data_IF_856294346558
#
_entry.id   IF_856294346558
#
_cell.length_a   1.000
_cell.length_b   1.000
_cell.length_c   1.000
_cell.angle_alpha   90.00
_cell.angle_beta   90.00
_cell.angle_gamma   90.00
#
_symmetry.space_group_name_H-M   'P 1'
#
loop_
_entity.id
_entity.type
_entity.pdbx_description
1 polymer ?
#
# COMPACT_ATOMS: atom_id res chain seq x y z
N UNK A 1 -12.25 -15.07 -39.81
CA UNK A 1 -11.73 -13.85 -39.53
C UNK A 1 -10.74 -14.11 -38.35
N UNK A 2 -9.19 -13.79 -38.03
CA UNK A 2 -8.79 -14.25 -37.21
C UNK A 2 -9.32 -12.62 -36.41
N UNK A 3 -9.98 -12.75 -34.84
CA UNK A 3 -10.29 -11.59 -34.14
C UNK A 3 -8.58 -11.08 -33.36
N UNK A 4 -9.05 -10.12 -33.22
CA UNK A 4 -7.93 -9.22 -32.31
C UNK A 4 -7.85 -9.59 -31.18
N UNK A 5 -6.86 -10.31 -30.66
CA UNK A 5 -6.81 -10.04 -29.10
C UNK A 5 -7.42 -8.86 -27.91
N UNK A 6 -6.19 -7.96 -29.31
CA UNK A 6 -7.07 -6.11 -27.96
C UNK A 6 -8.72 -6.29 -28.57
N UNK A 7 -9.18 -6.90 -29.41
CA UNK A 7 -10.68 -6.35 -29.07
C UNK A 7 -11.72 -7.26 -28.73
N UNK A 8 -10.94 -8.44 -28.22
CA UNK A 8 -11.37 -9.69 -26.86
C UNK A 8 -11.51 -8.80 -26.05
N UNK A 9 -10.00 -8.13 -25.95
CA UNK A 9 -9.84 -7.70 -24.18
C UNK A 9 -10.63 -6.37 -24.33
N UNK A 10 -11.19 -5.93 -24.94
CA UNK A 10 -11.74 -4.22 -25.00
C UNK A 10 -13.30 -4.95 -24.75
N UNK A 11 -13.73 -6.47 -25.31
CA UNK A 11 -15.03 -6.67 -25.58
C UNK A 11 -15.38 -7.10 -23.82
N UNK A 12 -14.47 -7.94 -23.22
CA UNK A 12 -14.78 -8.41 -21.87
C UNK A 12 -14.81 -6.91 -20.87
N UNK A 13 -13.86 -5.68 -20.75
CA UNK A 13 -13.66 -4.98 -20.17
C UNK A 13 -15.04 -4.09 -20.21
N UNK A 14 -15.83 -3.78 -21.49
CA UNK A 14 -16.81 -3.43 -21.77
C UNK A 14 -17.98 -3.70 -21.10
N UNK A 15 -17.90 -5.26 -21.39
CA UNK A 15 -19.20 -6.10 -20.67
C UNK A 15 -19.08 -6.07 -19.02
N UNK A 16 -18.07 -6.09 -18.57
CA UNK A 16 -17.63 -6.38 -17.23
C UNK A 16 -18.07 -4.75 -16.67
N UNK A 17 -17.82 -3.84 -17.04
CA UNK A 17 -18.04 -2.47 -16.57
C UNK A 17 -19.61 -2.06 -16.75
N UNK A 18 -20.21 -2.74 -17.69
CA UNK A 18 -21.71 -2.66 -18.29
C UNK A 18 -22.55 -3.20 -16.81
N UNK A 19 -22.06 -4.46 -16.72
CA UNK A 19 -22.47 -5.38 -15.14
C UNK A 19 -22.36 -4.48 -14.10
N UNK A 20 -21.25 -4.00 -13.84
CA UNK A 20 -20.63 -3.38 -12.60
C UNK A 20 -19.93 -2.00 -12.76
N UNK A 21 -20.12 -0.76 -13.31
CA UNK A 21 -18.89 0.38 -13.62
C UNK A 21 -18.29 0.15 -12.31
N UNK A 22 -18.33 0.11 -10.86
CA UNK A 22 -17.54 0.00 -9.58
C UNK A 22 -16.31 -0.79 -9.85
N UNK A 23 -16.29 -1.93 -10.83
CA UNK A 23 -15.28 -3.00 -10.87
C UNK A 23 -13.86 -1.89 -11.37
N UNK A 24 -13.89 -0.69 -11.82
CA UNK A 24 -12.94 0.05 -12.68
C UNK A 24 -11.80 0.24 -11.61
N UNK A 25 -12.73 0.81 -10.20
CA UNK A 25 -12.07 1.02 -8.91
C UNK A 25 -11.26 -0.26 -8.07
N UNK A 26 -11.62 -1.55 -8.59
CA UNK A 26 -11.22 -2.79 -8.01
C UNK A 26 -9.46 -3.15 -8.09
N UNK A 27 -8.46 -2.74 -7.74
CA UNK A 27 -7.57 -3.16 -7.66
C UNK A 27 -6.81 -4.23 -8.46
N UNK A 28 -7.78 -5.83 -7.89
CA UNK A 28 -7.70 -6.80 -9.25
C UNK A 28 -8.23 -6.70 -10.14
N UNK A 29 -8.66 -6.08 -10.78
CA UNK A 29 -9.50 -5.83 -12.13
C UNK A 29 -8.23 -4.83 -12.98
N UNK A 30 -7.93 -3.86 -11.87
CA UNK A 30 -7.00 -2.94 -12.69
C UNK A 30 -5.68 -3.87 -12.84
N UNK A 31 -5.35 -4.09 -11.94
CA UNK A 31 -3.96 -5.44 -12.78
C UNK A 31 -4.11 -6.10 -13.53
N UNK A 32 -5.32 -7.15 -13.38
CA UNK A 32 -5.40 -8.30 -14.43
C UNK A 32 -5.89 -7.19 -15.63
N UNK A 33 -6.09 -6.94 -15.96
CA UNK A 33 -6.15 -5.73 -17.31
C UNK A 33 -5.41 -5.41 -17.75
N UNK A 34 -4.35 -4.37 -16.95
CA UNK A 34 -3.07 -4.14 -17.10
C UNK A 34 -2.44 -4.69 -17.62
N UNK A 35 -2.38 -6.65 -16.89
CA UNK A 35 -1.15 -7.49 -17.32
C UNK A 35 -1.40 -8.05 -18.81
N UNK A 36 -2.75 -8.53 -19.12
CA UNK A 36 -2.95 -8.96 -19.89
C UNK A 36 -2.50 -7.78 -21.14
N UNK A 37 -2.70 -6.35 -20.89
CA UNK A 37 -2.84 -5.59 -21.93
C UNK A 37 -1.14 -5.22 -22.32
N UNK A 38 -0.34 -5.50 -20.94
CA UNK A 38 1.20 -5.13 -21.25
C UNK A 38 1.22 -6.55 -22.32
N UNK A 39 1.15 -7.98 -21.80
CA UNK A 39 1.35 -9.01 -22.42
C UNK A 39 1.37 -8.88 -24.29
N UNK A 40 0.00 -8.78 -23.98
CA UNK A 40 -0.46 -8.22 -25.51
C UNK A 40 0.21 -7.53 -26.72
N UNK A 41 0.57 -6.40 -25.84
CA UNK A 41 1.20 -5.14 -26.55
C UNK A 41 3.10 -5.55 -26.74
N UNK A 42 3.62 -6.21 -25.20
CA UNK A 42 5.09 -5.84 -25.39
C UNK A 42 5.46 -7.22 -25.35
N UNK A 43 5.28 -8.35 -25.09
CA UNK A 43 5.96 -9.44 -25.07
C UNK A 43 5.80 -10.24 -26.68
N UNK A 44 5.27 -9.61 -27.81
CA UNK A 44 5.63 -10.57 -28.89
C UNK A 44 7.37 -9.82 -29.68
N UNK A 45 6.88 -8.36 -28.92
CA UNK A 45 8.31 -7.37 -28.86
C UNK A 45 9.55 -8.40 -28.71
N UNK A 46 9.31 -8.29 -27.18
CA UNK A 46 10.46 -9.15 -26.47
C UNK A 46 10.82 -10.51 -26.73
N UNK A 47 9.66 -11.61 -27.66
CA UNK A 47 9.97 -12.62 -27.92
C UNK A 47 10.67 -12.92 -29.51
N UNK A 48 10.70 -11.77 -30.20
CA UNK A 48 11.08 -11.83 -31.48
C UNK A 48 13.13 -11.45 -31.42
N UNK A 49 13.45 -10.57 -30.11
CA UNK A 49 14.72 -10.69 -30.21
C UNK A 49 15.47 -11.94 -30.21
N UNK A 50 15.09 -12.92 -29.74
CA UNK A 50 15.48 -14.55 -29.78
C UNK A 50 14.61 -15.51 -29.94
N UNK A 51 15.22 -16.14 -30.72
CA UNK A 51 14.48 -17.36 -30.66
C UNK A 51 15.26 -18.76 -30.40
N UNK A 52 14.96 -19.27 -29.29
CA UNK A 52 15.69 -20.60 -28.78
C UNK A 52 15.57 -22.13 -29.99
N UNK A 53 16.88 -22.79 -29.98
CA UNK A 53 16.91 -24.11 -30.71
C UNK A 53 16.16 -25.02 -30.04
N UNK A 54 15.89 -25.33 -28.74
CA UNK A 54 15.31 -25.92 -28.06
C UNK A 54 14.05 -25.59 -27.03
N UNK A 55 13.17 -27.05 -27.73
CA UNK A 55 11.63 -26.54 -26.79
C UNK A 55 11.50 -26.21 -25.24
N UNK A 56 12.70 -26.63 -24.58
CA UNK A 56 12.56 -25.91 -23.19
C UNK A 56 13.41 -24.57 -22.89
N UNK A 57 14.37 -24.81 -23.94
CA UNK A 57 14.53 -23.19 -23.79
C UNK A 57 13.68 -22.22 -24.30
N UNK A 58 12.70 -22.86 -25.48
CA UNK A 58 11.91 -21.75 -25.48
C UNK A 58 10.43 -22.09 -25.05
N UNK A 59 10.13 -22.58 -23.49
CA UNK A 59 9.44 -22.58 -22.86
C UNK A 59 9.46 -21.28 -22.13
N UNK A 60 10.85 -21.77 -21.31
CA UNK A 60 11.41 -20.54 -21.03
C UNK A 60 11.81 -19.31 -21.05
N UNK A 61 12.42 -19.11 -22.52
CA UNK A 61 12.24 -17.82 -23.53
C UNK A 61 10.84 -17.05 -23.29
N UNK A 62 9.88 -17.69 -23.52
CA UNK A 62 8.41 -16.90 -23.71
C UNK A 62 7.93 -16.99 -22.56
N UNK A 63 7.91 -17.90 -21.35
CA UNK A 63 7.46 -17.33 -19.76
C UNK A 63 8.25 -16.19 -19.43
N UNK A 64 9.75 -16.23 -19.67
CA UNK A 64 10.48 -15.07 -19.17
C UNK A 64 10.08 -13.66 -19.72
N UNK A 65 10.05 -13.63 -21.49
CA UNK A 65 8.96 -12.14 -22.21
C UNK A 65 7.99 -11.96 -21.82
N UNK A 66 6.77 -12.96 -20.85
CA UNK A 66 5.59 -12.62 -20.77
C UNK A 66 6.13 -12.11 -19.15
N UNK A 67 7.08 -12.87 -18.28
CA UNK A 67 7.05 -12.32 -17.32
C UNK A 67 7.55 -10.80 -17.00
N UNK A 68 8.56 -10.38 -17.96
CA UNK A 68 9.12 -9.28 -17.79
C UNK A 68 7.93 -7.97 -18.68
N UNK A 69 6.97 -8.93 -19.69
CA UNK A 69 6.09 -7.70 -20.41
C UNK A 69 5.04 -7.16 -19.48
N UNK A 70 4.71 -8.34 -18.56
CA UNK A 70 3.87 -8.04 -17.52
C UNK A 70 4.06 -7.32 -16.37
N UNK A 71 5.57 -7.66 -16.00
CA UNK A 71 5.96 -6.40 -14.92
C UNK A 71 5.83 -5.00 -15.14
N UNK A 72 6.36 -4.71 -16.23
CA UNK A 72 7.05 -3.47 -16.97
C UNK A 72 5.40 -2.55 -17.00
N UNK A 73 4.15 -3.36 -17.13
CA UNK A 73 3.10 -2.62 -16.95
C UNK A 73 2.51 -2.46 -15.74
N UNK A 74 2.62 -3.43 -15.32
CA UNK A 74 2.20 -3.96 -13.39
C UNK A 74 2.91 -3.06 -12.65
N UNK A 75 3.95 -2.90 -13.10
CA UNK A 75 5.45 -2.40 -11.87
C UNK A 75 4.73 -0.97 -11.31
N UNK A 76 4.09 -0.20 -11.91
CA UNK A 76 3.84 1.22 -11.44
C UNK A 76 2.90 0.75 -10.53
N UNK A 77 1.88 0.22 -11.28
CA UNK A 77 0.49 0.26 -10.50
C UNK A 77 1.20 -0.49 -9.28
N UNK A 78 1.17 -1.47 -9.31
CA UNK A 78 2.09 -2.40 -7.90
C UNK A 78 2.75 -1.57 -6.89
N UNK A 79 3.44 -0.65 -7.27
CA UNK A 79 4.38 -0.52 -6.55
C UNK A 79 3.31 0.83 -5.98
N UNK A 80 2.29 1.31 -6.59
CA UNK A 80 1.57 2.23 -5.64
C UNK A 80 0.77 1.92 -5.09
N UNK A 81 0.35 0.79 -5.45
CA UNK A 81 -0.86 0.65 -4.10
C UNK A 81 -0.65 -0.51 -2.94
N UNK A 82 0.61 -1.07 -3.37
CA UNK A 82 1.78 -2.18 -2.16
C UNK A 82 2.48 -1.46 -1.48
N UNK A 83 2.73 -0.16 -2.19
CA UNK A 83 4.19 0.51 -1.60
C UNK A 83 5.41 -0.37 -1.75
N UNK A 84 5.67 -1.48 -2.26
CA UNK A 84 6.58 -2.97 -2.17
C UNK A 84 6.85 -3.63 -3.92
N UNK A 85 7.88 -3.62 -4.05
CA UNK A 85 8.28 -4.54 -5.16
C UNK A 85 9.24 -5.86 -4.54
N UNK A 86 8.56 -6.77 -5.27
CA UNK A 86 8.70 -8.26 -4.91
C UNK A 86 10.14 -8.66 -6.11
N UNK A 87 11.61 -8.12 -5.66
CA UNK A 87 12.82 -8.41 -6.48
C UNK A 87 12.63 -9.88 -7.22
N UNK A 88 12.50 -10.95 -6.17
CA UNK A 88 12.81 -12.23 -6.87
C UNK A 88 11.41 -12.50 -7.59
N UNK A 89 10.24 -11.55 -8.20
CA UNK A 89 9.00 -12.03 -9.21
C UNK A 89 9.80 -12.84 -10.31
N UNK A 90 11.15 -12.25 -10.83
CA UNK A 90 11.40 -13.12 -12.07
C UNK A 90 11.93 -14.30 -12.09
N UNK A 91 12.14 -14.99 -10.93
CA UNK A 91 12.91 -16.22 -10.79
C UNK A 91 11.23 -16.81 -9.89
N UNK A 92 10.51 -16.70 -9.61
CA UNK A 92 9.38 -17.11 -9.14
C UNK A 92 8.41 -17.19 -10.37
N UNK A 93 8.05 -16.57 -11.33
CA UNK A 93 7.14 -16.75 -12.15
C UNK A 93 7.66 -17.64 -13.35
N UNK A 94 9.14 -17.21 -13.35
CA UNK A 94 9.69 -18.46 -14.54
C UNK A 94 9.56 -19.67 -14.35
N UNK A 95 9.75 -20.56 -12.87
CA UNK A 95 9.19 -21.51 -12.40
C UNK A 95 8.21 -21.99 -12.28
N UNK A 96 7.36 -21.15 -11.14
CA UNK A 96 5.89 -21.43 -10.62
C UNK A 96 5.32 -21.12 -12.35
N UNK A 97 4.94 -20.64 -13.12
CA UNK A 97 3.85 -20.00 -13.94
C UNK A 97 3.80 -21.57 -15.02
N UNK A 98 5.34 -22.29 -15.71
CA UNK A 98 4.65 -23.48 -16.33
C UNK A 98 4.36 -24.65 -15.15
N UNK A 99 4.78 -24.48 -14.40
CA UNK A 99 4.33 -25.98 -13.25
C UNK A 99 3.09 -25.24 -12.89
N UNK A 100 2.10 -24.27 -12.72
CA UNK A 100 1.24 -24.05 -12.61
C UNK A 100 -0.13 -24.53 -13.59
N UNK A 101 0.11 -24.32 -15.12
CA UNK A 101 -0.46 -24.68 -16.11
C UNK A 101 -0.73 -26.23 -15.74
N UNK A 102 0.29 -26.99 -15.67
CA UNK A 102 0.62 -28.41 -15.33
C UNK A 102 -0.50 -28.99 -14.22
N UNK A 103 -0.36 -28.38 -13.08
CA UNK A 103 -1.23 -28.72 -11.73
C UNK A 103 -2.10 -28.22 -12.21
N UNK A 104 -2.90 -27.32 -12.61
CA UNK A 104 -3.94 -26.87 -12.85
C UNK A 104 -4.96 -27.85 -14.12
N UNK A 105 -4.20 -28.66 -14.82
CA UNK A 105 -4.80 -29.69 -15.38
C UNK A 105 -4.87 -30.68 -15.22
N UNK A 106 -4.22 -30.95 -14.20
CA UNK A 106 -4.16 -32.66 -13.23
C UNK A 106 -5.31 -32.51 -12.30
N UNK A 107 -5.26 -31.17 -11.39
CA UNK A 107 -6.38 -31.11 -10.57
C UNK A 107 -7.56 -30.93 -11.59
N UNK A 108 -7.85 -30.37 -12.45
CA UNK A 108 -9.07 -30.61 -13.35
C UNK A 108 -9.25 -32.19 -13.17
N UNK A 109 -8.69 -32.69 -13.64
CA UNK A 109 -8.77 -34.00 -13.52
C UNK A 109 -9.16 -35.10 -12.55
N UNK A 110 -8.14 -34.56 -11.46
CA UNK A 110 -8.26 -35.47 -10.12
C UNK A 110 -9.57 -34.22 -9.60
N UNK A 111 -10.06 -33.54 -9.71
CA UNK A 111 -11.31 -33.00 -9.43
C UNK A 111 -12.26 -33.76 -9.98
N UNK A 112 -12.50 -34.13 -11.07
CA UNK A 112 -13.37 -34.88 -11.73
C UNK A 112 -13.52 -36.36 -11.37
N UNK A 113 -12.68 -37.15 -11.00
CA UNK A 113 -12.55 -38.46 -10.74
C UNK A 113 -12.75 -38.40 -9.67
N UNK A 114 -12.51 -37.30 -8.57
CA UNK A 114 -13.35 -37.40 -7.27
C UNK A 114 -15.08 -37.16 -7.50
N UNK A 115 -15.14 -36.50 -7.90
CA UNK A 115 -16.69 -36.03 -8.31
C UNK A 115 -17.14 -37.51 -8.76
N UNK A 116 -16.99 -37.92 -9.28
CA UNK A 116 -17.07 -39.60 -9.99
C UNK A 116 -16.57 -40.48 -8.93
N UNK A 117 -16.06 -40.21 -8.00
CA UNK A 117 -15.76 -41.08 -6.80
C UNK A 117 -15.31 -42.51 -7.06
N UNK A 118 -13.86 -42.25 -8.05
CA UNK A 118 -13.44 -43.20 -8.91
C UNK A 118 -11.70 -42.69 -8.40
N UNK A 119 -11.51 -41.97 -7.78
CA UNK A 119 -10.34 -41.00 -7.22
C UNK A 119 -9.09 -42.38 -6.34
N UNK A 120 -8.40 -42.73 -7.19
CA UNK A 120 -7.15 -43.38 -6.38
C UNK A 120 -6.57 -42.78 -5.04
N UNK A 121 -6.29 -43.07 -4.28
CA UNK A 121 -5.62 -42.96 -3.08
C UNK A 121 -4.38 -42.04 -3.25
N UNK A 122 -3.86 -42.94 -3.57
CA UNK A 122 -2.38 -42.35 -4.52
C UNK A 122 -2.46 -41.21 -5.66
N UNK A 123 -2.88 -41.03 -6.44
CA UNK A 123 -3.13 -40.10 -7.52
C UNK A 123 -3.58 -38.65 -6.39
N UNK A 124 -4.25 -38.83 -5.56
CA UNK A 124 -4.57 -37.97 -4.37
C UNK A 124 -3.52 -37.60 -3.67
N UNK A 125 -3.01 -38.47 -2.94
CA UNK A 125 -1.36 -37.81 -2.31
C UNK A 125 -0.31 -37.82 -3.16
N UNK A 126 -0.06 -37.97 -4.12
CA UNK A 126 1.02 -37.53 -5.10
C UNK A 126 0.70 -35.96 -5.97
N UNK A 127 -0.70 -35.95 -5.95
CA UNK A 127 -1.40 -34.67 -6.61
C UNK A 127 -1.04 -33.54 -5.22
N UNK A 128 -1.47 -33.82 -3.87
CA UNK A 128 -1.50 -33.14 -2.60
C UNK A 128 -0.10 -32.79 -2.84
N UNK A 129 0.86 -33.86 -2.66
CA UNK A 129 2.44 -33.80 -2.93
C UNK A 129 3.08 -32.41 -2.94
N UNK A 130 2.95 -32.68 -4.74
CA UNK A 130 3.13 -31.62 -5.34
C UNK A 130 2.85 -29.93 -5.25
N UNK A 131 1.52 -29.91 -4.49
CA UNK A 131 1.13 -28.60 -3.92
C UNK A 131 1.42 -28.45 -2.76
N UNK A 132 1.79 -29.06 -2.20
CA UNK A 132 3.20 -29.11 -0.68
C UNK A 132 4.18 -28.70 -1.45
N UNK A 133 5.05 -28.73 -2.18
CA UNK A 133 6.09 -28.45 -2.63
C UNK A 133 6.00 -27.19 -3.72
N UNK A 134 5.15 -27.31 -3.91
CA UNK A 134 4.73 -25.38 -4.65
C UNK A 134 4.28 -24.61 -3.54
N UNK A 135 4.16 -24.91 -2.87
CA UNK A 135 3.33 -24.03 -1.36
C UNK A 135 4.71 -23.90 -0.40
N UNK A 136 5.59 -24.75 -0.61
CA UNK A 136 7.02 -24.54 0.12
C UNK A 136 7.73 -23.90 -0.21
N UNK A 137 8.26 -24.26 -1.53
CA UNK A 137 8.57 -23.00 -2.61
C UNK A 137 8.20 -21.79 -2.49
N UNK A 138 7.43 -21.44 -2.48
CA UNK A 138 6.96 -19.78 -2.75
C UNK A 138 7.19 -19.53 -1.06
N UNK A 139 6.94 -20.24 -0.51
CA UNK A 139 6.90 -19.99 1.10
C UNK A 139 8.55 -19.27 1.54
N UNK A 140 9.10 -20.57 1.32
CA UNK A 140 10.66 -20.33 1.11
C UNK A 140 10.68 -18.93 0.29
N UNK A 141 11.10 -18.52 -0.87
CA UNK A 141 10.50 -17.54 -1.57
C UNK A 141 10.14 -15.96 -0.49
N UNK A 142 8.82 -16.16 -0.13
CA UNK A 142 8.32 -15.42 0.71
C UNK A 142 9.33 -15.14 2.18
N UNK A 143 10.25 -15.71 2.51
CA UNK A 143 10.52 -15.89 3.52
C UNK A 143 12.13 -14.94 3.48
N UNK A 144 12.47 -14.58 2.05
CA UNK A 144 13.71 -14.17 1.31
C UNK A 144 13.34 -12.37 1.65
N UNK A 145 13.28 -12.11 2.69
CA UNK A 145 13.21 -10.45 2.95
C UNK A 145 14.31 -9.64 2.19
N UNK A 146 15.09 -9.42 2.09
CA UNK A 146 16.28 -8.97 1.35
C UNK A 146 15.94 -8.00 0.02
N UNK A 147 15.36 -9.22 -0.99
CA UNK A 147 14.94 -8.92 -2.22
C UNK A 147 13.79 -8.75 -2.30
N UNK A 148 12.86 -7.90 -1.00
CA UNK A 148 11.15 -7.50 -0.78
C UNK A 148 11.86 -5.86 -0.97
N UNK A 149 11.93 -5.23 -1.81
CA UNK A 149 11.70 -3.98 -1.31
C UNK A 149 10.67 -3.00 -0.83
N UNK A 150 11.35 -2.78 0.73
CA UNK A 150 9.39 -2.37 0.92
C UNK A 150 9.80 -0.45 0.95
N UNK A 151 8.27 -0.04 1.75
CA UNK A 151 8.39 1.38 2.07
C UNK A 151 9.21 2.11 0.71
N UNK A 152 8.48 1.65 -0.10
CA UNK A 152 8.82 2.51 -1.97
C UNK A 152 8.07 3.79 -1.64
N UNK A 153 8.14 4.68 -1.94
CA UNK A 153 7.06 5.84 -1.95
C UNK A 153 6.91 6.11 -3.25
N UNK A 154 5.38 6.18 -3.52
CA UNK A 154 5.31 6.39 -5.22
C UNK A 154 3.92 6.92 -5.20
N UNK A 155 4.09 8.18 -5.31
CA UNK A 155 2.43 9.07 -5.34
C UNK A 155 2.17 8.84 -6.25
N UNK A 156 0.97 9.49 -6.80
CA UNK A 156 -0.44 9.18 -8.09
C UNK A 156 0.34 10.19 -9.30
N UNK A 157 0.95 11.20 -9.04
CA UNK A 157 1.57 11.77 -10.07
C UNK A 157 2.67 11.51 -10.38
N UNK A 158 3.36 10.39 -9.70
CA UNK A 158 4.67 9.09 -10.59
C UNK A 158 4.38 8.61 -10.93
N UNK A 159 2.91 7.86 -10.47
CA UNK A 159 2.22 6.74 -11.33
C UNK A 159 1.72 7.27 -12.93
N UNK A 160 1.75 8.54 -13.00
CA UNK A 160 1.22 9.07 -14.01
C UNK A 160 2.49 9.23 -15.50
N UNK A 161 3.31 10.04 -14.65
CA UNK A 161 4.96 10.15 -15.38
C UNK A 161 5.43 8.93 -16.17
N UNK A 162 5.42 7.45 -14.77
CA UNK A 162 5.92 6.50 -15.00
C UNK A 162 5.44 6.03 -16.27
N UNK A 163 3.71 5.83 -16.45
CA UNK A 163 3.31 5.54 -17.53
C UNK A 163 3.68 6.04 -18.81
N UNK A 164 3.86 7.33 -18.81
CA UNK A 164 4.22 8.39 -19.52
C UNK A 164 5.39 8.07 -20.13
N UNK A 165 6.26 7.69 -18.92
CA UNK A 165 7.94 7.37 -19.44
C UNK A 165 7.50 5.75 -20.39
N UNK A 166 6.88 4.75 -19.73
CA UNK A 166 6.24 3.51 -20.83
C UNK A 166 6.35 3.40 -21.73
N UNK A 167 5.49 4.46 -22.07
CA UNK A 167 4.61 4.92 -23.64
C UNK A 167 5.54 5.27 -24.46
N UNK A 168 6.50 6.21 -23.99
CA UNK A 168 7.35 6.78 -24.90
C UNK A 168 8.54 6.10 -25.34
N UNK A 169 8.91 5.05 -23.96
CA UNK A 169 10.00 3.88 -24.68
C UNK A 169 9.04 2.78 -25.59
N UNK A 170 7.78 2.67 -25.56
CA UNK A 170 7.57 1.34 -26.45
C UNK A 170 7.34 2.05 -27.70
N UNK A 171 7.42 3.69 -27.86
CA UNK A 171 7.00 4.18 -29.42
C UNK A 171 8.70 4.42 -29.70
N UNK A 172 9.41 4.49 -29.02
CA UNK A 172 10.84 5.01 -29.11
C UNK A 172 11.04 3.09 -29.87
N UNK A 173 11.09 2.21 -29.32
CA UNK A 173 11.13 0.97 -29.73
C UNK A 173 10.56 0.24 -30.71
N UNK A 174 8.85 0.97 -31.36
CA UNK A 174 8.62 0.90 -32.07
C UNK A 174 9.05 1.64 -33.30
N UNK A 175 9.39 2.79 -33.45
CA UNK A 175 10.08 3.54 -34.54
C UNK A 175 11.06 4.33 -34.03
N UNK A 176 12.50 3.75 -34.21
CA UNK A 176 13.28 4.83 -33.85
C UNK A 176 13.81 6.38 -34.31
N UNK A 177 13.42 7.29 -34.13
CA UNK A 177 13.19 8.55 -34.74
C UNK A 177 13.60 9.99 -33.55
N UNK A 178 14.26 10.57 -33.88
CA UNK A 178 14.72 11.37 -33.04
C UNK A 178 13.55 12.22 -32.34
N UNK A 179 12.40 12.24 -33.07
CA UNK A 179 11.41 12.77 -32.12
C UNK A 179 10.90 11.80 -31.31
N UNK A 180 10.57 10.92 -31.38
CA UNK A 180 10.46 9.76 -30.32
C UNK A 180 11.87 9.67 -29.39
N UNK A 181 13.14 9.44 -29.19
CA UNK A 181 13.95 10.03 -28.78
C UNK A 181 14.07 11.09 -28.01
N UNK A 182 13.75 12.06 -27.84
CA UNK A 182 13.66 13.56 -27.59
C UNK A 182 12.37 13.36 -26.68
N UNK A 183 11.10 13.00 -26.84
CA UNK A 183 10.05 12.54 -26.31
C UNK A 183 10.17 11.60 -25.00
N UNK A 184 10.94 10.70 -25.11
CA UNK A 184 11.39 9.58 -23.97
C UNK A 184 12.82 10.48 -23.26
N UNK A 185 13.55 10.86 -23.91
CA UNK A 185 14.10 11.43 -23.15
C UNK A 185 13.34 12.92 -22.01
N UNK A 186 12.68 13.66 -22.87
CA UNK A 186 11.89 14.46 -21.94
C UNK A 186 11.16 14.03 -20.58
N UNK A 187 10.26 12.89 -20.88
CA UNK A 187 9.26 11.81 -20.22
C UNK A 187 10.39 11.65 -19.11
N UNK A 188 11.41 10.96 -19.06
CA UNK A 188 12.34 10.80 -17.99
C UNK A 188 13.11 12.01 -17.69
N UNK A 189 13.54 13.22 -17.56
CA UNK A 189 13.63 14.21 -17.35
C UNK A 189 12.52 14.92 -16.56
N UNK A 190 11.24 14.87 -16.90
CA UNK A 190 9.89 15.48 -16.19
C UNK A 190 10.61 14.54 -15.01
N UNK A 191 10.39 12.88 -15.01
CA UNK A 191 10.34 12.16 -13.46
C UNK A 191 11.58 12.24 -12.68
N UNK A 192 12.69 12.97 -13.27
CA UNK A 192 13.67 13.30 -12.53
C UNK A 192 13.53 14.29 -11.81
N UNK A 193 13.13 15.36 -12.56
CA UNK A 193 12.74 16.30 -12.28
C UNK A 193 11.76 16.63 -10.95
N UNK A 194 10.85 15.75 -11.35
CA UNK A 194 9.49 15.32 -10.44
C UNK A 194 10.30 14.65 -8.66
N UNK A 195 11.14 13.88 -8.65
CA UNK A 195 12.03 13.17 -7.90
C UNK A 195 12.50 14.07 -6.73
N UNK A 196 13.35 15.22 -7.48
CA UNK A 196 14.57 16.15 -7.25
C UNK A 196 13.50 17.12 -6.35
N UNK A 197 12.24 17.91 -7.22
CA UNK A 197 12.07 19.00 -6.87
C UNK A 197 11.34 18.69 -5.44
N UNK A 198 11.02 17.73 -4.76
CA UNK A 198 9.95 16.87 -3.87
C UNK A 198 11.31 16.80 -2.58
N UNK A 199 12.55 16.61 -2.68
CA UNK A 199 13.55 16.61 -2.29
C UNK A 199 13.94 18.04 -1.89
N UNK A 200 13.72 18.57 -2.40
CA UNK A 200 13.86 20.14 -1.98
C UNK A 200 12.82 20.71 -1.69
N UNK A 201 11.44 20.78 -1.92
CA UNK A 201 10.71 21.02 -1.10
C UNK A 201 9.83 20.44 -0.27
N UNK A 202 10.12 19.93 1.01
CA UNK A 202 9.58 18.94 2.38
C UNK A 202 7.70 19.50 2.29
N UNK A 203 7.36 18.47 2.59
CA UNK A 203 5.67 18.54 3.00
C UNK A 203 5.46 19.43 4.36
N UNK A 204 4.83 20.00 4.61
CA UNK A 204 4.42 20.91 5.69
C UNK A 204 4.64 20.12 7.10
N UNK A 205 4.91 21.16 8.24
CA UNK A 205 5.09 20.74 9.29
C UNK A 205 3.45 20.23 9.55
N UNK A 206 2.95 19.24 10.92
CA UNK A 206 1.59 18.70 11.21
C UNK A 206 1.74 17.88 12.22
N UNK A 207 0.92 18.08 12.85
CA UNK A 207 1.02 17.50 13.99
C UNK A 207 -0.50 16.10 13.67
N UNK A 208 -0.46 15.05 13.50
CA UNK A 208 -1.33 13.75 13.40
C UNK A 208 -2.07 13.10 14.72
N UNK A 209 -3.22 12.80 15.09
CA UNK A 209 -3.17 12.12 16.29
C UNK A 209 -4.07 10.95 14.98
N UNK A 210 -3.77 9.89 15.14
CA UNK A 210 -4.88 8.95 14.25
C UNK A 210 -5.70 8.27 14.90
N UNK A 211 -6.69 7.58 14.11
CA UNK A 211 -7.86 6.59 14.55
C UNK A 211 -7.06 5.14 14.11
N UNK A 212 -7.16 4.89 15.48
CA UNK A 212 -6.85 3.76 15.97
C UNK A 212 -7.31 2.47 16.86
N UNK A 213 -8.33 1.88 16.19
CA UNK A 213 -9.16 1.31 17.56
C UNK A 213 -8.42 0.49 18.43
N UNK A 214 -8.69 1.05 19.91
CA UNK A 214 -7.71 0.70 20.81
C UNK A 214 -6.45 0.84 21.37
N UNK A 215 -5.99 1.85 20.01
CA UNK A 215 -4.96 2.34 20.60
C UNK A 215 -4.07 3.76 19.89
N UNK A 216 -3.39 3.99 20.63
CA UNK A 216 -2.62 5.80 20.39
C UNK A 216 -1.79 5.39 19.62
N UNK A 217 -1.96 6.60 18.70
CA UNK A 217 -0.70 6.52 17.59
C UNK A 217 -0.72 8.19 17.70
N UNK A 218 0.32 8.93 17.48
CA UNK A 218 0.79 10.17 17.26
C UNK A 218 1.46 10.97 16.19
N UNK A 219 1.49 11.44 15.34
CA UNK A 219 2.98 12.06 14.58
C UNK A 219 2.98 13.28 14.40
N UNK A 220 4.34 13.40 14.73
CA UNK A 220 4.87 15.06 14.81
C UNK A 220 5.51 15.36 13.54
N UNK A 221 5.57 16.04 12.47
CA UNK A 221 6.71 16.35 11.59
C UNK A 221 7.01 17.97 12.09
N UNK A 222 7.78 17.63 12.09
CA UNK A 222 8.65 19.16 12.21
C UNK A 222 10.39 19.32 10.99
N UNK A 223 10.12 20.34 10.17
CA UNK A 223 11.06 20.60 9.49
C UNK A 223 11.34 19.28 8.28
N UNK A 224 12.80 18.38 8.88
CA UNK A 224 13.24 17.15 7.77
C UNK A 224 12.90 15.71 8.65
N UNK A 225 12.37 16.17 9.56
CA UNK A 225 12.38 14.94 11.24
C UNK A 225 10.48 14.86 11.16
N UNK A 226 10.50 13.39 10.99
CA UNK A 226 9.08 12.92 11.96
C UNK A 226 9.86 11.98 13.28
N UNK A 227 8.64 12.39 14.49
CA UNK A 227 8.95 11.75 15.33
C UNK A 227 7.08 11.08 15.76
N UNK A 228 7.54 9.74 15.52
CA UNK A 228 6.45 8.86 15.79
C UNK A 228 6.37 8.60 17.15
N UNK A 229 5.39 8.76 17.94
CA UNK A 229 5.06 8.58 19.51
C UNK A 229 3.73 7.36 19.43
N UNK A 230 4.51 6.51 19.90
CA UNK A 230 4.12 5.00 19.80
C UNK A 230 3.51 4.53 21.10
N UNK A 231 2.66 3.43 21.28
CA UNK A 231 2.51 2.92 22.71
C UNK A 231 3.45 1.86 22.89
N UNK A 232 3.41 1.54 24.32
CA UNK A 232 4.83 0.67 24.73
C UNK A 232 4.45 -1.08 23.94
N UNK A 233 3.35 -1.39 23.48
CA UNK A 233 2.70 -2.45 22.31
C UNK A 233 2.37 -2.32 21.22
N UNK A 234 3.06 -2.36 20.23
CA UNK A 234 2.77 -2.36 18.93
C UNK A 234 1.89 -3.77 18.61
N UNK A 235 0.78 -3.75 17.88
CA UNK A 235 0.08 -4.71 17.54
C UNK A 235 0.07 -4.76 15.49
N UNK A 236 0.10 -5.81 14.90
CA UNK A 236 0.54 -5.71 13.41
C UNK A 236 -0.32 -4.92 12.57
N UNK A 237 -1.55 -4.44 12.97
CA UNK A 237 -2.47 -3.48 12.50
C UNK A 237 -1.54 -2.07 12.80
N UNK A 238 -1.24 -1.34 13.83
CA UNK A 238 -0.47 -0.47 14.17
C UNK A 238 0.72 -0.54 13.37
N UNK A 239 1.97 -1.55 13.06
CA UNK A 239 2.80 -1.23 12.35
C UNK A 239 2.87 -0.69 11.21
N UNK A 240 1.40 -1.46 10.29
CA UNK A 240 1.29 -1.18 8.97
C UNK A 240 0.96 0.10 8.72
N UNK A 241 0.01 1.02 9.80
CA UNK A 241 -0.27 2.06 9.79
C UNK A 241 0.91 3.08 9.79
N UNK A 242 2.21 2.93 10.57
CA UNK A 242 3.45 3.01 10.48
C UNK A 242 4.30 3.37 9.67
N UNK A 243 4.04 1.98 8.56
CA UNK A 243 4.74 1.99 7.71
C UNK A 243 4.22 3.17 6.75
N UNK A 244 3.10 2.62 6.66
CA UNK A 244 1.99 3.73 5.76
C UNK A 244 2.44 5.14 5.89
N UNK A 245 2.60 5.15 7.08
CA UNK A 245 2.51 6.83 7.05
C UNK A 245 4.11 7.21 6.88
N UNK A 246 5.12 6.43 7.23
CA UNK A 246 6.70 6.25 7.03
C UNK A 246 7.20 6.46 5.55
N UNK A 247 6.24 5.77 4.59
CA UNK A 247 6.53 5.49 3.32
C UNK A 247 6.04 6.91 2.89
N UNK A 248 4.74 7.74 3.36
CA UNK A 248 3.99 8.80 2.79
C UNK A 248 4.89 9.51 2.99
N UNK A 249 6.18 10.02 3.65
CA UNK A 249 6.50 11.19 4.27
C UNK A 249 7.81 11.07 3.82
N UNK A 250 8.42 9.93 3.07
CA UNK A 250 10.02 9.65 2.23
C UNK A 250 10.90 9.28 3.56
N UNK A 251 10.51 8.43 4.47
CA UNK A 251 11.23 8.06 5.36
C UNK A 251 12.71 9.35 5.88
N UNK A 252 12.61 10.71 5.58
CA UNK A 252 13.69 10.93 6.24
C UNK A 252 13.75 11.57 7.64
N UNK A 253 14.22 10.62 8.34
CA UNK A 253 14.46 10.69 10.07
C UNK A 253 13.44 10.37 10.98
N UNK A 254 12.97 9.00 10.78
CA UNK A 254 11.93 8.44 11.59
C UNK A 254 12.45 8.13 13.02
N UNK A 255 12.07 9.25 14.06
CA UNK A 255 12.48 8.94 15.46
C UNK A 255 11.33 8.10 15.95
N UNK A 256 10.75 7.01 16.66
CA UNK A 256 10.17 6.23 17.96
C UNK A 256 10.39 6.37 18.60
N UNK A 257 9.43 7.26 19.41
CA UNK A 257 9.63 7.54 21.26
C UNK A 257 8.37 7.13 21.99
N UNK A 258 8.19 6.68 23.05
CA UNK A 258 7.13 6.48 23.82
C UNK A 258 6.32 8.20 23.85
N UNK A 259 4.89 7.59 23.88
CA UNK A 259 4.04 8.63 24.47
C UNK A 259 4.29 9.30 25.81
N UNK A 260 4.98 10.93 25.53
CA UNK A 260 5.39 11.80 26.48
C UNK A 260 3.73 12.41 26.94
N UNK A 261 4.02 12.40 28.48
CA UNK A 261 2.22 12.96 28.93
C UNK A 261 2.18 14.61 28.64
N UNK A 262 3.35 15.12 28.48
CA UNK A 262 3.14 16.34 27.64
C UNK A 262 4.42 16.46 26.45
N UNK A 263 3.99 17.46 25.45
CA UNK A 263 5.31 17.80 24.88
C UNK A 263 4.42 19.08 24.09
N UNK A 264 5.47 20.03 23.26
CA UNK A 264 5.04 21.40 22.45
C UNK A 264 5.12 21.53 20.97
N UNK A 265 3.77 21.26 20.38
CA UNK A 265 4.17 21.84 19.02
C UNK A 265 3.74 22.86 18.43
N UNK A 266 4.79 23.88 18.11
CA UNK A 266 4.06 25.53 17.28
C UNK A 266 4.09 26.36 18.40
N UNK A 267 4.78 25.87 19.55
CA UNK A 267 4.65 26.72 21.10
C UNK A 267 3.42 26.53 21.65
N UNK A 268 3.01 25.72 21.40
CA UNK A 268 1.46 25.25 22.06
C UNK A 268 1.69 23.75 22.78
N UNK A 269 1.43 23.62 24.26
CA UNK A 269 1.77 22.40 25.00
C UNK A 269 0.54 21.52 24.43
N UNK A 270 0.76 20.21 24.17
CA UNK A 270 -0.09 19.03 24.09
C UNK A 270 -0.01 18.23 25.16
N UNK A 271 -1.06 18.57 25.79
CA UNK A 271 -1.27 17.14 27.06
C UNK A 271 -2.35 15.98 26.47
N UNK A 272 -1.27 14.84 26.98
CA UNK A 272 -1.86 13.19 26.40
C UNK A 272 -1.99 13.12 28.20
N UNK A 273 -3.43 12.61 28.15
CA UNK A 273 -3.90 11.97 29.12
C UNK A 273 -4.62 10.40 29.18
N UNK A 274 -3.94 9.72 30.09
CA UNK A 274 -4.01 7.97 29.71
C UNK A 274 -5.00 7.50 30.81
N UNK A 275 -5.22 6.69 31.07
CA UNK A 275 -6.29 6.07 32.03
C UNK A 275 -5.79 6.28 33.19
N UNK A 276 -4.33 6.84 34.01
CA UNK A 276 -3.82 7.20 35.37
C UNK A 276 -4.63 8.34 35.32
N UNK A 277 -4.77 9.26 34.20
CA UNK A 277 -5.30 10.48 34.24
C UNK A 277 -4.40 12.08 35.00
N UNK A 278 -3.13 11.69 35.42
CA UNK A 278 -1.97 12.35 36.22
C UNK A 278 -1.28 13.58 34.91
N UNK A 279 -1.71 14.55 35.74
CA UNK A 279 -0.91 15.61 34.48
C UNK A 279 -0.27 16.82 35.47
N UNK A 280 0.82 17.62 35.22
CA UNK A 280 1.56 18.56 34.92
C UNK A 280 0.81 19.10 35.99
N UNK A 281 1.03 20.22 36.93
CA UNK A 281 0.14 21.43 37.14
C UNK A 281 1.03 22.51 36.30
N UNK A 282 -0.09 24.12 36.04
CA UNK A 282 0.97 25.18 35.46
C UNK A 282 0.79 25.06 33.92
N UNK A 283 0.43 24.34 33.24
CA UNK A 283 0.13 24.24 31.74
C UNK A 283 -1.15 24.96 31.58
N UNK A 284 -0.64 26.12 30.90
CA UNK A 284 -1.57 26.80 30.18
C UNK A 284 -2.03 26.89 29.17
N UNK A 285 -3.24 26.70 28.87
CA UNK A 285 -4.30 26.35 27.42
C UNK A 285 -4.25 25.64 26.38
N UNK A 286 -3.63 24.47 27.51
CA UNK A 286 -3.36 23.27 25.95
C UNK A 286 -4.24 22.78 25.08
N UNK A 287 -3.54 22.32 24.00
CA UNK A 287 -4.40 21.05 23.35
C UNK A 287 -4.23 19.12 24.04
N UNK A 288 -5.40 19.27 24.69
CA UNK A 288 -6.09 17.82 25.08
C UNK A 288 -5.58 16.70 24.49
N UNK A 289 -5.38 15.76 24.38
CA UNK A 289 -5.57 14.28 23.64
C UNK A 289 -5.88 13.05 24.86
N UNK A 290 -7.52 13.13 24.90
CA UNK A 290 -7.94 11.94 25.73
C UNK A 290 -7.72 10.51 25.05
N UNK A 291 -7.12 9.49 25.73
CA UNK A 291 -6.48 8.46 25.44
C UNK A 291 -6.96 7.50 26.47
N UNK A 292 -6.66 5.84 26.23
CA UNK A 292 -7.19 4.66 27.27
C UNK A 292 -8.52 4.91 27.89
N UNK A 293 -9.50 5.40 27.31
CA UNK A 293 -10.38 5.54 28.97
C UNK A 293 -10.08 6.47 30.27
N UNK A 294 -9.57 7.58 29.67
CA UNK A 294 -9.20 8.50 30.90
C UNK A 294 -10.24 8.86 32.17
N UNK A 295 -10.24 8.47 33.06
CA UNK A 295 -11.02 8.33 34.08
C UNK A 295 -11.07 9.44 34.69
N UNK A 296 -11.27 11.29 34.44
CA UNK A 296 -11.39 12.10 34.69
C UNK A 296 -12.31 12.99 34.74
N UNK A 297 -13.34 13.75 35.92
CA UNK A 297 -14.44 14.55 36.19
C UNK A 297 -13.87 15.63 34.75
N UNK A 298 -14.21 15.53 33.05
CA UNK A 298 -13.45 16.50 32.30
C UNK A 298 -14.17 17.78 32.26
N UNK A 299 -15.51 17.75 33.26
CA UNK A 299 -16.33 19.24 33.71
C UNK A 299 -14.96 20.06 34.43
N UNK A 300 -14.97 19.61 35.34
CA UNK A 300 -13.80 20.31 36.39
C UNK A 300 -12.46 20.37 35.95
N UNK A 301 -12.31 19.71 34.77
CA UNK A 301 -10.59 19.92 34.48
C UNK A 301 -10.90 21.12 33.15
N UNK A 302 -11.77 21.01 32.71
CA UNK A 302 -11.65 21.97 31.66
C UNK A 302 -11.99 23.41 32.49
N UNK A 303 -12.20 23.49 33.55
CA UNK A 303 -12.66 24.51 34.53
C UNK A 303 -11.22 25.01 34.92
N UNK A 304 -10.42 24.20 35.12
CA UNK A 304 -9.13 23.90 35.65
C UNK A 304 -8.14 25.08 34.45
N UNK A 305 -8.24 24.63 33.58
CA UNK A 305 -6.96 24.32 32.53
C UNK A 305 -7.30 25.38 31.74
N UNK A 306 -8.31 25.61 31.29
CA UNK A 306 -9.19 26.64 29.57
C UNK A 306 -8.53 26.11 28.92
N UNK A 307 -8.54 24.35 28.31
CA UNK A 307 -7.78 23.95 27.03
C UNK A 307 -8.47 25.04 25.51
N UNK A 308 -7.53 24.81 25.16
CA UNK A 308 -7.85 25.35 23.32
C UNK A 308 -8.63 24.30 22.65
N UNK A 309 -8.49 22.85 22.86
CA UNK A 309 -9.13 21.87 22.13
C UNK A 309 -9.27 20.95 23.00
N UNK A 310 -9.93 19.85 22.72
CA UNK A 310 -9.65 18.53 23.15
C UNK A 310 -9.87 17.51 22.30
N UNK A 311 -9.26 16.65 22.13
CA UNK A 311 -9.07 15.46 20.75
C UNK A 311 -9.26 14.14 21.78
N UNK A 312 -10.33 13.40 21.30
CA UNK A 312 -10.35 11.80 21.53
C UNK A 312 -9.91 11.09 20.82
N UNK A 313 -8.83 10.42 20.47
CA UNK A 313 -8.58 9.02 19.99
C UNK A 313 -8.99 7.56 19.41
N UNK A 314 -8.89 6.94 19.00
CA UNK A 314 -9.27 5.76 18.69
C UNK A 314 -9.28 4.63 20.14
N UNK A 315 -8.52 4.80 21.04
CA UNK A 315 -8.01 3.91 22.52
C UNK A 315 -9.37 4.26 23.11
N UNK A 316 -10.13 4.87 22.78
CA UNK A 316 -11.49 5.58 23.92
C UNK A 316 -12.68 4.76 23.52
N UNK A 317 -13.49 4.12 24.62
CA UNK A 317 -15.05 3.63 23.95
C UNK A 317 -15.54 4.51 24.04
N UNK A 318 -16.66 4.87 22.58
CA UNK A 318 -17.34 5.28 22.52
C UNK A 318 -18.84 6.10 23.22
N UNK A 319 -18.79 5.32 24.30
CA UNK A 319 -19.11 5.87 25.54
C UNK A 319 -19.02 7.16 26.31
N UNK A 320 -17.99 7.17 26.16
CA UNK A 320 -16.53 7.91 27.12
C UNK A 320 -16.88 9.34 26.18
N UNK A 321 -16.40 8.82 24.84
CA UNK A 321 -16.07 9.97 23.70
C UNK A 321 -17.48 10.71 23.63
N UNK A 322 -18.84 10.31 23.70
CA UNK A 322 -20.13 10.46 23.95
C UNK A 322 -20.48 11.40 25.46
N UNK A 323 -20.09 11.31 26.26
CA UNK A 323 -20.06 11.72 27.10
C UNK A 323 -19.29 13.15 27.45
N UNK A 324 -17.82 13.24 26.99
CA UNK A 324 -17.24 14.11 26.81
C UNK A 324 -17.86 15.17 25.87
N UNK A 325 -18.04 14.82 24.57
CA UNK A 325 -18.89 15.75 23.62
C UNK A 325 -19.88 16.31 24.33
N UNK A 326 -20.64 15.98 24.82
CA UNK A 326 -21.39 16.53 25.81
C UNK A 326 -20.97 17.57 26.59
N UNK A 327 -20.03 17.51 27.53
CA UNK A 327 -19.40 18.55 28.51
C UNK A 327 -18.80 19.25 27.27
N UNK A 328 -17.75 18.93 26.75
CA UNK A 328 -17.40 19.77 25.66
C UNK A 328 -18.31 21.13 25.16
N UNK A 329 -19.09 20.77 24.65
CA UNK A 329 -19.92 21.45 23.88
C UNK A 329 -21.30 22.62 24.79
N UNK A 330 -21.31 21.74 26.48
CA UNK A 330 -21.76 22.67 27.40
C UNK A 330 -20.95 23.76 27.55
N UNK A 331 -19.12 23.42 27.64
CA UNK A 331 -18.78 24.35 28.25
C UNK A 331 -17.94 25.16 26.99
N UNK A 332 -18.58 25.11 25.37
CA UNK A 332 -18.34 26.13 24.75
C UNK A 332 -16.78 25.34 24.00
N UNK A 333 -16.24 23.96 24.11
CA UNK A 333 -14.67 23.59 23.85
C UNK A 333 -14.83 22.76 22.55
N UNK A 334 -13.85 23.25 21.29
CA UNK A 334 -13.91 22.44 20.72
C UNK A 334 -13.51 20.93 20.87
N UNK A 335 -14.07 20.19 20.40
CA UNK A 335 -13.70 18.52 20.69
C UNK A 335 -13.93 18.24 19.10
N UNK A 336 -12.74 17.33 18.96
CA UNK A 336 -12.82 16.04 18.01
C UNK A 336 -12.54 14.87 18.17
N UNK A 337 -13.71 14.42 17.41
CA UNK A 337 -13.49 12.52 17.87
C UNK A 337 -12.45 11.83 16.56
N UNK A 338 -11.78 11.30 16.64
CA UNK A 338 -11.66 10.48 15.64
C UNK A 338 -12.13 9.35 15.38
N UNK A 339 -13.08 8.77 15.74
CA UNK A 339 -14.12 8.00 15.62
C UNK A 339 -14.86 8.20 14.74
N UNK A 340 -15.34 9.39 14.90
CA UNK A 340 -16.65 9.82 13.80
C UNK A 340 -16.03 10.60 12.48
N UNK A 341 -14.48 11.39 12.74
CA UNK A 341 -14.38 13.07 11.96
C UNK A 341 -12.84 12.20 11.47
N UNK A 342 -12.40 10.73 11.80
CA UNK A 342 -11.19 10.62 11.30
C UNK A 342 -10.00 10.91 11.81
N UNK A 343 -8.72 10.76 11.44
CA UNK A 343 -7.67 11.11 12.43
C UNK A 343 -7.28 12.65 11.97
N UNK A 344 -7.02 13.20 13.34
CA UNK A 344 -6.90 15.16 13.47
C UNK A 344 -5.69 15.36 12.96
N UNK A 345 -6.01 16.00 12.21
CA UNK A 345 -4.61 16.86 11.22
C UNK A 345 -4.47 18.48 11.66
N UNK A 346 -3.11 18.42 12.02
CA UNK A 346 -2.97 19.77 12.89
C UNK A 346 -1.82 20.60 11.79
N UNK A 347 -2.07 21.49 10.96
CA UNK A 347 -0.60 22.08 10.08
C UNK A 347 -0.40 23.19 10.92
#
# INVERSE_FOLDING_TARGET
>A
RKTSTINTLSLSFICLLFYNPLYLFQVGFQLSYLAVLSIITIQPKLSSYYTPSNKLAEILWNTTTVTIAAQIGLGPLTIYYFNQFPGLFFITNTIVLPLLGVILSIGFVVVLLGCLNILPVSIAKIYGGIITLLNDFITWVAAQDAFLFKEIYFPSPLLCISYGVIICVLWLCRKWNFKNLVLCLGSFAIAVGFLTMRKVYPTPEHLVVFHKHQQTLLAVKQKHQVTLLVPDSITPGLERLISSYKTAHNNIYNRQEKIPRVFTYKDIPILILDSVGIFPRGIQKPVIVLTQNTQIHLGRFIDSISPRRIIADGSNYKSYVDRWRKTCNEKKIPFHSTYEKGAFIWQ
#
